data_IF_806687956155
#
_entry.id   IF_806687956155
#
_cell.length_a   1.000
_cell.length_b   1.000
_cell.length_c   1.000
_cell.angle_alpha   90.00
_cell.angle_beta   90.00
_cell.angle_gamma   90.00
#
_symmetry.space_group_name_H-M   'P 1'
#
loop_
_entity.id
_entity.type
_entity.pdbx_description
1 polymer ?
#
# COMPACT_ATOMS: atom_id res chain seq x y z
N UNK A 1 -35.40 -1.15 -22.90
CA UNK A 1 -34.70 -1.88 -21.89
C UNK A 1 -34.40 -1.71 -20.53
N UNK A 2 -35.01 -2.12 -20.14
CA UNK A 2 -34.35 -2.66 -18.38
C UNK A 2 -33.38 -3.44 -18.39
N UNK A 3 -32.31 -3.27 -17.99
CA UNK A 3 -31.11 -4.21 -17.94
C UNK A 3 -31.21 -5.54 -16.99
N UNK A 4 -32.63 -5.73 -17.15
CA UNK A 4 -32.75 -6.97 -16.27
C UNK A 4 -32.25 -6.88 -14.45
N UNK A 5 -31.98 -5.52 -14.23
CA UNK A 5 -31.55 -5.24 -12.80
C UNK A 5 -32.15 -4.92 -11.89
N UNK A 6 -32.32 -5.75 -10.39
CA UNK A 6 -32.94 -5.08 -9.33
C UNK A 6 -32.03 -4.10 -8.53
N UNK A 7 -32.78 -3.02 -8.60
CA UNK A 7 -31.95 -1.97 -7.55
C UNK A 7 -31.63 -2.63 -6.13
N UNK A 8 -30.71 -2.36 -5.65
CA UNK A 8 -29.90 -2.85 -4.38
C UNK A 8 -28.74 -4.36 -4.87
N UNK A 9 -29.29 -4.94 -5.77
CA UNK A 9 -28.59 -6.30 -5.95
C UNK A 9 -27.59 -6.27 -6.22
N UNK A 10 -26.61 -7.24 -5.53
CA UNK A 10 -25.47 -7.17 -5.99
C UNK A 10 -24.83 -8.33 -6.61
N UNK A 11 -24.10 -8.69 -7.61
CA UNK A 11 -23.36 -9.71 -8.03
C UNK A 11 -22.53 -9.89 -8.15
N UNK A 12 -21.82 -11.76 -8.21
CA UNK A 12 -20.39 -12.08 -8.21
C UNK A 12 -20.89 -12.54 -9.47
N UNK A 13 -19.66 -12.48 -10.64
CA UNK A 13 -19.04 -12.37 -11.72
C UNK A 13 -18.10 -12.34 -12.79
N UNK A 14 -17.85 -13.50 -13.58
CA UNK A 14 -16.62 -13.53 -14.07
C UNK A 14 -16.82 -12.49 -15.33
N UNK A 15 -15.48 -11.81 -15.59
CA UNK A 15 -16.03 -10.76 -16.83
C UNK A 15 -15.35 -11.39 -17.84
N UNK A 16 -15.58 -11.09 -19.55
CA UNK A 16 -15.19 -11.80 -21.02
C UNK A 16 -13.23 -11.68 -20.24
N UNK A 17 -12.76 -10.76 -19.83
CA UNK A 17 -11.04 -10.37 -20.02
C UNK A 17 -10.13 -11.33 -18.65
N UNK A 18 -11.05 -12.10 -17.91
CA UNK A 18 -11.00 -13.40 -16.88
C UNK A 18 -10.98 -12.94 -15.69
N UNK A 19 -11.54 -11.60 -15.22
CA UNK A 19 -11.62 -11.25 -13.49
C UNK A 19 -12.47 -11.60 -13.25
N UNK A 20 -12.27 -12.05 -11.89
CA UNK A 20 -13.82 -12.29 -11.27
C UNK A 20 -14.17 -10.83 -10.38
N UNK A 21 -15.57 -10.31 -10.76
CA UNK A 21 -15.89 -9.16 -9.60
C UNK A 21 -17.13 -9.52 -9.08
N UNK A 22 -17.10 -8.60 -7.74
CA UNK A 22 -17.98 -8.74 -7.07
C UNK A 22 -18.37 -7.19 -6.89
N UNK A 23 -20.08 -6.50 -7.38
CA UNK A 23 -20.29 -5.25 -7.77
C UNK A 23 -21.63 -5.51 -7.85
N UNK A 24 -22.01 -4.17 -7.39
CA UNK A 24 -23.53 -3.64 -7.62
C UNK A 24 -23.98 -4.02 -9.59
N UNK A 25 -25.12 -4.60 -9.48
CA UNK A 25 -25.65 -5.35 -10.83
C UNK A 25 -25.49 -4.10 -12.06
N UNK A 26 -25.76 -2.97 -11.10
CA UNK A 26 -25.53 -1.52 -12.14
C UNK A 26 -23.58 -1.41 -12.54
N UNK A 27 -22.66 -1.72 -11.89
CA UNK A 27 -21.70 -1.77 -11.76
C UNK A 27 -21.03 -2.84 -12.74
N UNK A 28 -21.67 -4.07 -13.09
CA UNK A 28 -21.38 -5.28 -13.84
C UNK A 28 -20.24 -5.51 -14.81
N UNK A 29 -20.92 -3.89 -15.60
CA UNK A 29 -20.14 -3.60 -16.75
C UNK A 29 -18.78 -2.19 -16.59
N UNK A 30 -19.03 -1.69 -15.71
CA UNK A 30 -18.33 -0.73 -14.99
C UNK A 30 -16.95 -1.18 -14.70
N UNK A 31 -15.80 -0.93 -15.38
CA UNK A 31 -14.49 -0.48 -15.24
C UNK A 31 -14.13 -0.13 -13.49
N UNK A 32 -12.82 -0.24 -12.65
CA UNK A 32 -13.07 0.01 -11.41
C UNK A 32 -14.21 0.19 -10.78
N UNK A 33 -14.82 -0.96 -10.24
CA UNK A 33 -16.28 -0.36 -9.70
C UNK A 33 -15.76 -2.49 -9.19
N UNK A 34 -16.55 -2.15 -7.72
CA UNK A 34 -16.29 -3.56 -6.75
C UNK A 34 -14.85 -3.80 -6.38
N UNK A 35 -15.18 -5.30 -6.10
CA UNK A 35 -13.95 -5.86 -5.52
C UNK A 35 -13.57 -6.73 -6.99
N UNK A 36 -12.01 -6.57 -7.38
CA UNK A 36 -12.15 -7.29 -8.63
C UNK A 36 -10.64 -8.14 -8.39
N UNK A 37 -10.94 -9.52 -8.66
CA UNK A 37 -9.50 -10.10 -8.60
C UNK A 37 -9.29 -10.47 -10.23
N UNK A 38 -7.75 -9.73 -10.81
CA UNK A 38 -7.19 -9.75 -12.14
C UNK A 38 -7.47 -11.15 -12.60
N UNK A 39 -7.67 -10.94 -13.76
CA UNK A 39 -7.22 -12.52 -15.05
C UNK A 39 -6.52 -13.42 -14.68
N UNK A 40 -5.19 -12.71 -14.05
CA UNK A 40 -3.91 -13.75 -13.87
C UNK A 40 -3.71 -13.80 -12.61
N UNK A 41 -4.86 -13.68 -11.68
CA UNK A 41 -4.85 -13.78 -10.47
C UNK A 41 -3.99 -13.26 -9.10
N UNK A 42 -3.36 -12.19 -9.69
CA UNK A 42 -2.51 -11.67 -8.80
C UNK A 42 -2.56 -10.31 -8.42
N UNK A 43 -3.33 -9.86 -8.79
CA UNK A 43 -4.05 -8.45 -8.06
C UNK A 43 -5.51 -8.38 -7.67
N UNK A 44 -5.50 -7.29 -6.36
CA UNK A 44 -6.92 -7.42 -5.94
C UNK A 44 -6.95 -6.20 -5.99
N UNK A 45 -8.16 -5.69 -6.55
CA UNK A 45 -8.42 -3.86 -6.53
C UNK A 45 -9.92 -4.19 -5.67
N UNK A 46 -10.03 -2.57 -5.83
CA UNK A 46 -11.39 -2.06 -4.81
C UNK A 46 -11.99 -0.84 -5.34
N UNK A 47 -12.72 -0.71 -6.12
CA UNK A 47 -12.80 0.90 -6.95
C UNK A 47 -11.58 1.01 -7.53
N UNK A 48 -10.79 0.28 -8.29
CA UNK A 48 -9.89 0.52 -9.04
C UNK A 48 -9.03 0.77 -8.38
N UNK A 49 -8.41 1.12 -7.27
CA UNK A 49 -7.50 1.42 -5.72
C UNK A 49 -6.73 -0.58 -5.52
N UNK A 50 -5.61 -0.65 -6.00
CA UNK A 50 -4.71 -1.74 -5.51
C UNK A 50 -4.68 -2.20 -4.22
N UNK A 51 -5.36 -3.55 -3.73
CA UNK A 51 -5.34 -3.39 -2.31
C UNK A 51 -4.48 -4.69 -1.73
N UNK A 52 -4.16 -5.44 -3.08
CA UNK A 52 -3.04 -6.60 -3.48
C UNK A 52 -2.45 -6.88 -4.20
N UNK A 53 -1.10 -7.12 -4.38
CA UNK A 53 -0.46 -7.59 -5.46
C UNK A 53 0.17 -6.51 -6.06
N UNK A 54 1.31 -6.64 -7.25
CA UNK A 54 1.90 -5.80 -7.53
C UNK A 54 1.03 -3.97 -8.03
N UNK A 55 2.29 -3.29 -7.20
CA UNK A 55 1.42 -1.22 -6.87
C UNK A 55 0.24 -1.57 -6.02
N UNK A 56 0.31 -2.48 -5.10
CA UNK A 56 -0.48 -2.38 -3.60
C UNK A 56 0.02 -1.96 -2.50
N UNK A 57 -0.31 -0.61 -2.17
CA UNK A 57 0.14 0.62 -1.13
C UNK A 57 -0.43 -0.44 0.38
N UNK A 58 0.36 -1.55 0.09
CA UNK A 58 0.08 -2.35 1.47
C UNK A 58 0.70 -1.09 2.43
N UNK A 59 -0.07 -0.46 3.33
CA UNK A 59 0.75 0.34 4.61
C UNK A 59 1.51 -0.55 5.37
N UNK A 60 2.53 -0.82 4.60
CA UNK A 60 4.18 -1.04 5.15
C UNK A 60 4.56 0.32 6.25
N UNK A 61 4.22 0.30 7.18
CA UNK A 61 4.93 1.46 8.24
C UNK A 61 5.31 0.19 9.15
N UNK A 62 5.89 -0.84 8.83
CA UNK A 62 7.00 -1.77 9.16
C UNK A 62 8.52 -1.77 8.70
N UNK A 63 9.15 -0.54 8.60
CA UNK A 63 10.18 0.25 7.64
C UNK A 63 11.51 -0.60 8.14
N UNK A 64 11.06 -2.19 8.97
CA UNK A 64 12.23 -2.65 9.70
C UNK A 64 12.82 -3.80 8.64
N UNK A 65 13.36 -3.64 7.88
CA UNK A 65 14.11 -4.99 6.73
C UNK A 65 15.54 -4.78 8.02
N UNK A 66 15.75 -6.16 8.15
CA UNK A 66 17.22 -6.49 8.24
C UNK A 66 18.52 -5.37 7.34
N UNK A 67 18.90 -4.53 7.67
CA UNK A 67 20.02 -4.57 6.88
C UNK A 67 21.47 -4.59 7.20
N UNK A 68 22.02 -5.87 6.95
CA UNK A 68 23.11 -6.12 7.18
C UNK A 68 24.36 -4.95 6.48
N UNK A 69 24.51 -4.13 7.90
CA UNK A 69 25.30 -2.97 7.29
C UNK A 69 24.54 -1.53 7.18
N UNK A 70 23.48 -1.24 7.42
CA UNK A 70 22.72 0.41 7.11
C UNK A 70 22.16 0.53 8.91
N UNK A 71 21.98 1.41 9.15
CA UNK A 71 21.46 2.45 10.42
C UNK A 71 20.41 2.59 9.89
N UNK A 72 19.27 2.34 10.96
CA UNK A 72 17.93 2.01 10.55
C UNK A 72 17.48 3.36 10.33
N UNK A 73 16.24 4.09 9.64
CA UNK A 73 16.20 5.11 8.88
C UNK A 73 14.41 5.07 9.27
N UNK A 74 14.20 6.17 10.60
CA UNK A 74 12.95 6.05 11.00
C UNK A 74 12.36 7.75 10.79
N UNK A 75 11.47 7.77 9.80
CA UNK A 75 10.95 9.10 9.25
C UNK A 75 11.80 9.88 8.09
N UNK A 76 10.39 10.68 7.36
CA UNK A 76 10.34 11.67 6.32
C UNK A 76 11.43 12.95 6.69
N UNK A 77 12.62 13.07 5.93
CA UNK A 77 13.44 14.11 6.45
C UNK A 77 12.97 15.25 5.50
N UNK A 78 11.99 15.75 6.84
CA UNK A 78 11.55 17.13 6.48
C UNK A 78 11.68 18.51 7.32
N UNK A 79 11.30 19.51 7.31
CA UNK A 79 11.76 20.68 8.31
C UNK A 79 10.49 20.99 9.07
N UNK A 80 9.70 20.25 8.84
CA UNK A 80 8.45 20.29 9.48
C UNK A 80 8.16 19.06 10.87
N UNK A 81 8.73 17.78 10.29
CA UNK A 81 8.27 16.56 11.04
C UNK A 81 10.01 15.81 11.72
N UNK A 82 10.35 16.22 12.51
CA UNK A 82 11.46 15.93 13.26
C UNK A 82 12.01 14.44 13.11
N UNK A 83 13.21 13.62 12.56
CA UNK A 83 13.49 12.61 12.71
C UNK A 83 14.91 12.56 12.60
N UNK A 84 14.88 10.82 13.05
CA UNK A 84 16.26 10.03 13.12
C UNK A 84 16.79 9.73 11.74
N UNK A 85 17.68 10.21 11.21
CA UNK A 85 18.79 9.90 10.24
C UNK A 85 20.26 9.65 10.38
N UNK A 86 20.49 8.77 9.66
CA UNK A 86 21.97 8.50 9.77
C UNK A 86 22.47 9.02 8.21
N UNK A 87 23.71 9.89 8.48
CA UNK A 87 24.97 9.63 7.32
C UNK A 87 26.37 9.73 7.77
N UNK A 88 26.73 8.94 6.37
CA UNK A 88 28.36 8.43 6.94
C UNK A 88 28.56 7.77 8.16
N UNK A 89 29.16 8.30 9.03
CA UNK A 89 29.43 8.10 10.73
C UNK A 89 28.80 8.20 11.59
N UNK A 90 27.32 9.63 11.50
CA UNK A 90 26.79 10.21 12.03
C UNK A 90 25.40 10.04 12.13
N UNK A 91 25.36 10.20 13.83
CA UNK A 91 23.66 10.01 13.46
C UNK A 91 23.09 11.27 13.78
N UNK A 92 21.85 11.73 13.42
CA UNK A 92 21.23 13.11 13.06
C UNK A 92 20.02 12.98 13.92
N UNK A 93 19.84 14.25 14.81
CA UNK A 93 18.03 14.01 15.32
C UNK A 93 18.07 15.89 15.30
N UNK A 94 16.80 16.01 14.20
CA UNK A 94 16.29 17.23 14.02
C UNK A 94 17.34 18.44 13.36
N UNK A 95 18.31 17.70 12.37
CA UNK A 95 19.23 18.48 11.73
C UNK A 95 20.66 18.65 13.00
N UNK A 96 20.58 17.83 14.63
CA UNK A 96 21.40 17.88 15.15
C UNK A 96 22.77 17.05 15.34
N UNK A 97 24.17 17.17 15.49
CA UNK A 97 24.74 15.69 15.64
C UNK A 97 24.35 15.00 17.15
N UNK A 98 24.10 14.09 17.22
CA UNK A 98 23.89 13.23 18.40
C UNK A 98 25.12 12.34 18.92
N UNK A 99 25.56 13.29 20.02
CA UNK A 99 26.84 12.58 20.42
C UNK A 99 26.72 11.61 21.49
N UNK A 100 27.05 10.29 21.42
CA UNK A 100 26.91 9.25 21.95
C UNK A 100 28.49 9.17 23.03
N UNK A 101 28.21 8.85 24.46
CA UNK A 101 29.55 8.43 25.18
C UNK A 101 29.45 7.34 25.69
N UNK A 102 30.64 6.66 25.10
CA UNK A 102 30.78 5.27 25.61
C UNK A 102 30.94 5.35 27.36
N UNK A 103 30.16 4.56 28.56
CA UNK A 103 30.12 4.20 29.07
C UNK A 103 31.00 2.70 29.15
N UNK A 104 32.21 2.44 30.01
CA UNK A 104 32.69 1.42 29.97
C UNK A 104 31.37 -0.16 30.87
N UNK A 105 31.65 -1.35 29.90
CA UNK A 105 30.55 -2.32 30.18
C UNK A 105 30.49 -2.52 31.75
#
# INVERSE_FOLDING_TARGET
STSGEIDGQWTIIKRNAGELCICRTADQNTDNKGLVISADGNTLTFNGSVIAGTGASNGSDSSVLYSQGKAVQWGINSSQSGGLYASGQNLYWNARTVLFSSVSP
#
